data_IF_427701801539
#
_entry.id   IF_427701801539
#
_cell.length_a   1.000
_cell.length_b   1.000
_cell.length_c   1.000
_cell.angle_alpha   90.00
_cell.angle_beta   90.00
_cell.angle_gamma   90.00
#
_symmetry.space_group_name_H-M   'P 1'
#
loop_
_entity.id
_entity.type
_entity.pdbx_description
1 polymer ?
#
# COMPACT_ATOMS: atom_id res chain seq x y z
N UNK A 1 -32.19 -5.07 7.13
CA UNK A 1 -32.92 -3.81 6.99
C UNK A 1 -32.21 -2.70 7.05
N UNK A 2 -31.17 -2.67 7.78
CA UNK A 2 -29.69 -1.34 7.79
C UNK A 2 -29.05 -0.93 6.96
N UNK A 3 -28.26 -2.57 6.35
CA UNK A 3 -27.66 -2.87 5.05
C UNK A 3 -28.22 -2.32 4.05
N UNK A 4 -29.65 -2.70 3.52
CA UNK A 4 -30.16 -2.30 2.21
C UNK A 4 -30.37 -1.16 2.23
N UNK A 5 -30.72 -0.30 3.29
CA UNK A 5 -31.06 1.51 3.31
C UNK A 5 -29.16 2.24 3.41
N UNK A 6 -28.34 1.17 4.02
CA UNK A 6 -26.96 2.09 3.40
C UNK A 6 -26.39 2.09 2.07
N UNK A 7 -26.43 0.33 1.52
CA UNK A 7 -26.97 0.36 0.03
C UNK A 7 -27.55 1.23 -0.79
N UNK A 8 -28.66 1.81 -0.91
CA UNK A 8 -29.75 2.65 -1.44
C UNK A 8 -29.18 3.61 -1.27
N UNK A 9 -28.57 4.07 0.29
CA UNK A 9 -28.27 5.62 -0.15
C UNK A 9 -26.87 5.61 -0.59
N UNK A 10 -26.10 4.63 -0.80
CA UNK A 10 -25.01 4.85 -1.48
C UNK A 10 -25.11 4.60 -3.05
N UNK A 11 -26.38 4.33 -3.82
CA UNK A 11 -26.94 4.09 -4.88
C UNK A 11 -27.46 5.65 -5.41
N UNK A 12 -27.94 6.03 -4.58
CA UNK A 12 -28.45 7.23 -4.38
C UNK A 12 -27.92 8.82 -4.53
N UNK A 13 -26.21 8.30 -4.45
CA UNK A 13 -25.02 9.43 -4.75
C UNK A 13 -24.64 9.13 -5.88
N UNK A 14 -25.35 9.22 -7.33
CA UNK A 14 -24.80 9.20 -8.42
C UNK A 14 -24.15 10.36 -8.51
N UNK A 15 -22.57 10.54 -8.42
CA UNK A 15 -21.86 11.48 -8.22
C UNK A 15 -21.40 11.99 -9.79
N UNK A 16 -21.58 12.91 -10.11
CA UNK A 16 -21.48 13.72 -11.37
C UNK A 16 -20.40 13.39 -12.58
N UNK A 17 -19.13 12.87 -11.63
CA UNK A 17 -17.79 12.87 -11.96
C UNK A 17 -17.78 11.54 -12.84
N UNK A 18 -18.76 10.75 -12.52
CA UNK A 18 -18.43 9.04 -12.88
C UNK A 18 -19.03 9.10 -14.52
N UNK A 19 -19.54 10.48 -15.09
CA UNK A 19 -20.02 10.21 -16.32
C UNK A 19 -18.92 11.04 -17.38
N UNK A 20 -18.25 11.89 -16.77
CA UNK A 20 -16.98 12.13 -17.92
C UNK A 20 -15.62 11.31 -17.63
N UNK A 21 -15.23 10.99 -16.45
CA UNK A 21 -14.37 10.17 -16.18
C UNK A 21 -14.28 8.81 -17.16
N UNK A 22 -15.44 7.99 -17.14
CA UNK A 22 -15.95 6.83 -17.81
C UNK A 22 -15.60 6.88 -19.44
N UNK A 23 -16.25 8.37 -20.47
CA UNK A 23 -16.04 8.39 -21.18
C UNK A 23 -14.29 8.66 -21.58
N UNK A 24 -14.04 9.05 -21.04
CA UNK A 24 -12.24 9.45 -21.21
C UNK A 24 -11.41 7.92 -21.00
N UNK A 25 -11.92 7.09 -19.84
CA UNK A 25 -11.32 5.76 -19.82
C UNK A 25 -11.55 4.94 -21.15
N UNK A 26 -12.38 4.87 -21.76
CA UNK A 26 -13.59 4.28 -22.71
C UNK A 26 -12.47 4.91 -24.06
N UNK A 27 -12.71 5.89 -24.55
CA UNK A 27 -11.98 6.10 -25.78
C UNK A 27 -10.30 6.08 -25.93
N UNK A 28 -9.92 6.90 -24.06
CA UNK A 28 -8.30 5.54 -23.95
C UNK A 28 -7.89 4.92 -24.09
N UNK A 29 -8.66 3.67 -23.86
CA UNK A 29 -8.45 2.41 -24.10
C UNK A 29 -8.79 1.93 -25.61
N UNK A 30 -9.84 2.50 -25.62
CA UNK A 30 -9.96 2.26 -27.56
C UNK A 30 -8.67 2.48 -28.42
N UNK A 31 -8.10 3.87 -28.30
CA UNK A 31 -7.00 4.34 -28.92
C UNK A 31 -6.18 3.13 -29.12
N UNK A 32 -6.12 3.16 -27.60
CA UNK A 32 -4.17 1.88 -27.49
C UNK A 32 -4.75 0.42 -27.91
N UNK A 33 -6.64 0.31 -28.61
CA UNK A 33 -6.73 -1.32 -29.06
C UNK A 33 -6.60 -2.43 -27.54
N UNK A 34 -6.90 -1.97 -26.30
CA UNK A 34 -7.08 -2.14 -24.99
C UNK A 34 -8.75 -2.62 -25.00
N UNK A 35 -9.42 -3.41 -24.24
CA UNK A 35 -10.05 -3.85 -23.92
C UNK A 35 -10.93 -3.49 -22.71
N UNK A 36 -12.20 -2.41 -23.32
CA UNK A 36 -12.80 -1.77 -22.21
C UNK A 36 -14.05 -2.78 -21.51
N UNK A 37 -14.32 -2.96 -20.33
CA UNK A 37 -15.29 -3.80 -19.67
C UNK A 37 -16.01 -2.58 -18.54
N UNK A 38 -17.06 -2.94 -18.66
CA UNK A 38 -18.40 -2.49 -17.19
C UNK A 38 -18.32 -3.44 -16.38
N UNK A 39 -18.08 -3.52 -15.14
CA UNK A 39 -18.53 -4.66 -14.19
C UNK A 39 -20.16 -4.51 -13.95
N UNK A 40 -20.42 -6.00 -14.35
CA UNK A 40 -21.94 -6.03 -14.01
C UNK A 40 -22.69 -5.48 -12.55
N UNK A 41 -22.14 -4.90 -11.44
CA UNK A 41 -22.49 -4.37 -10.45
C UNK A 41 -21.04 -3.86 -10.03
N UNK A 42 -21.43 -2.37 -9.64
CA UNK A 42 -20.60 -1.53 -8.87
C UNK A 42 -20.30 -0.39 -10.02
N UNK A 43 -19.80 0.98 -9.19
CA UNK A 43 -18.98 1.91 -10.41
C UNK A 43 -17.86 1.57 -10.76
N UNK A 44 -17.71 1.86 -12.03
CA UNK A 44 -16.16 2.24 -12.54
C UNK A 44 -16.01 1.00 -13.86
N UNK A 45 -14.67 1.18 -14.23
CA UNK A 45 -14.53 0.06 -15.35
C UNK A 45 -13.69 -0.35 -15.13
N UNK A 46 -13.12 -1.48 -15.87
CA UNK A 46 -11.72 -2.40 -16.11
C UNK A 46 -11.19 -1.93 -18.08
N UNK A 47 -9.93 -1.77 -17.81
CA UNK A 47 -9.28 -1.92 -18.99
C UNK A 47 -8.38 -2.76 -18.92
N UNK A 48 -8.31 -3.93 -19.54
CA UNK A 48 -7.77 -5.09 -19.68
C UNK A 48 -6.77 -4.73 -21.08
N UNK A 49 -5.00 -5.03 -21.09
CA UNK A 49 -4.17 -5.36 -21.91
C UNK A 49 -3.77 -3.40 -22.33
N UNK A 50 -3.98 -2.82 -21.20
CA UNK A 50 -3.44 -1.75 -21.55
C UNK A 50 -1.77 -1.72 -21.49
N UNK A 51 -1.50 -2.23 -21.61
CA UNK A 51 0.39 -2.75 -21.67
C UNK A 51 1.05 -3.24 -22.69
N UNK A 52 1.85 -2.79 -23.46
CA UNK A 52 1.96 -3.68 -24.36
C UNK A 52 2.98 -4.72 -24.63
N UNK A 53 3.89 -5.03 -22.96
CA UNK A 53 4.43 -5.91 -23.32
C UNK A 53 3.94 -6.91 -21.78
N UNK A 54 3.32 -6.69 -20.92
CA UNK A 54 2.83 -6.99 -19.66
C UNK A 54 1.52 -7.50 -19.53
N UNK A 55 0.91 -8.70 -19.48
CA UNK A 55 -0.34 -8.64 -19.24
C UNK A 55 -0.75 -7.70 -17.60
N UNK A 56 -1.78 -6.96 -18.25
CA UNK A 56 -1.90 -5.76 -17.50
C UNK A 56 -3.76 -5.58 -17.56
N UNK A 57 -4.23 -4.98 -16.11
CA UNK A 57 -5.50 -4.78 -16.10
C UNK A 57 -5.61 -3.80 -15.10
N UNK A 58 -6.27 -2.54 -15.81
CA UNK A 58 -6.44 -1.52 -14.99
C UNK A 58 -7.55 -1.49 -14.63
N UNK A 59 -7.94 -0.67 -13.53
CA UNK A 59 -9.28 -0.48 -12.58
C UNK A 59 -9.57 0.67 -12.52
N UNK A 60 -10.59 1.45 -12.89
CA UNK A 60 -11.03 2.63 -12.08
C UNK A 60 -12.40 2.24 -11.40
N UNK A 61 -13.00 3.00 -9.91
CA UNK A 61 -13.86 2.69 -9.50
C UNK A 61 -14.11 3.10 -8.22
N UNK A 62 -14.51 2.87 -6.94
CA UNK A 62 -14.56 3.18 -5.48
C UNK A 62 -13.51 2.60 -5.15
N UNK A 63 -12.77 3.62 -4.02
CA UNK A 63 -11.60 3.11 -3.79
C UNK A 63 -11.53 1.56 -2.19
N UNK A 64 -10.61 0.87 -2.21
CA UNK A 64 -10.77 0.12 -1.40
C UNK A 64 -9.79 0.14 -0.56
N UNK A 65 -9.55 1.27 -0.30
CA UNK A 65 -8.66 1.85 0.90
C UNK A 65 -9.00 2.85 1.31
N UNK A 66 -9.18 3.12 2.96
CA UNK A 66 -9.51 4.02 3.44
C UNK A 66 -9.21 5.36 3.60
N UNK A 67 -7.58 5.48 3.34
CA UNK A 67 -7.21 6.08 2.96
C UNK A 67 -6.77 6.68 1.68
N UNK A 68 -7.30 6.34 0.57
CA UNK A 68 -7.48 6.81 -0.56
C UNK A 68 -8.74 7.51 -0.75
N UNK A 69 -8.91 9.16 -0.81
CA UNK A 69 -10.23 9.55 -0.87
C UNK A 69 -10.88 9.78 -2.20
N UNK A 70 -12.31 9.17 -2.40
CA UNK A 70 -12.88 9.14 -3.77
C UNK A 70 -12.27 8.03 -4.83
N UNK A 71 -12.41 8.23 -5.94
CA UNK A 71 -12.28 6.96 -6.73
C UNK A 71 -10.68 6.44 -6.45
N UNK A 72 -10.39 5.38 -7.27
CA UNK A 72 -9.02 4.71 -7.40
C UNK A 72 -8.53 4.33 -8.41
N UNK A 73 -7.58 4.67 -9.02
CA UNK A 73 -7.08 3.87 -9.87
C UNK A 73 -6.38 2.26 -9.62
N UNK A 74 -6.51 1.15 -9.90
CA UNK A 74 -5.76 0.21 -10.07
C UNK A 74 -5.12 -0.39 -10.98
N UNK A 75 -3.58 -1.04 -11.09
CA UNK A 75 -2.98 -0.98 -12.00
C UNK A 75 -2.69 -2.38 -11.37
N UNK A 76 -2.46 -3.57 -12.28
CA UNK A 76 -2.02 -5.01 -12.01
C UNK A 76 -1.30 -5.57 -13.16
N UNK A 77 0.10 -5.72 -13.11
CA UNK A 77 1.07 -6.47 -13.71
C UNK A 77 1.64 -7.57 -13.73
N UNK A 78 0.73 -8.88 -14.05
CA UNK A 78 1.62 -10.17 -14.18
C UNK A 78 2.81 -9.79 -14.78
N UNK A 79 3.98 -10.30 -13.51
CA UNK A 79 5.34 -10.33 -14.09
C UNK A 79 5.96 -11.57 -13.72
N UNK A 80 5.48 -12.81 -13.40
CA UNK A 80 6.63 -14.04 -12.81
C UNK A 80 7.93 -13.73 -11.62
N UNK A 81 7.64 -12.50 -10.94
CA UNK A 81 8.75 -12.79 -10.21
C UNK A 81 8.56 -13.55 -9.52
N UNK A 82 10.56 -13.87 -8.42
CA UNK A 82 10.48 -14.97 -7.60
C UNK A 82 9.51 -14.67 -6.51
N UNK A 83 9.06 -15.60 -5.74
CA UNK A 83 7.91 -14.78 -4.39
C UNK A 83 8.70 -14.07 -3.28
N UNK A 84 10.25 -14.16 -3.67
CA UNK A 84 10.98 -13.52 -2.33
C UNK A 84 11.53 -11.81 -3.16
N UNK A 85 10.71 -12.06 -4.67
CA UNK A 85 10.96 -10.35 -4.87
C UNK A 85 10.12 -9.44 -3.68
N UNK A 86 10.14 -8.89 -3.33
CA UNK A 86 9.18 -7.89 -2.26
C UNK A 86 9.63 -6.64 -2.14
N UNK A 87 8.74 -5.82 -2.64
CA UNK A 87 9.69 -4.55 -2.09
C UNK A 87 7.87 -3.39 -2.45
N UNK A 88 8.31 -2.55 -1.74
CA UNK A 88 7.10 -1.41 -1.80
C UNK A 88 7.74 -0.30 -2.26
N UNK A 89 7.10 0.83 -2.67
CA UNK A 89 7.46 2.23 -3.20
C UNK A 89 5.84 3.03 -2.79
N UNK A 90 6.03 4.32 -1.73
CA UNK A 90 4.82 4.70 -1.78
C UNK A 90 4.80 6.32 -1.62
N UNK A 91 4.15 7.21 -1.91
CA UNK A 91 4.50 9.09 -1.55
C UNK A 91 4.78 8.89 -0.25
N UNK A 92 5.87 9.89 0.79
CA UNK A 92 5.94 10.27 1.71
C UNK A 92 4.69 10.89 2.48
N UNK A 93 4.18 11.36 1.91
CA UNK A 93 2.60 12.17 2.62
C UNK A 93 1.90 11.30 3.02
N UNK A 94 1.51 10.19 2.24
CA UNK A 94 0.92 8.84 2.45
C UNK A 94 1.43 7.97 3.73
N UNK A 95 2.95 7.80 3.43
CA UNK A 95 3.85 6.82 4.62
C UNK A 95 3.24 7.56 5.87
N UNK A 96 3.72 9.00 5.93
CA UNK A 96 3.62 9.87 7.05
C UNK A 96 1.92 9.79 8.02
N UNK A 97 1.08 9.55 7.20
CA UNK A 97 -0.42 9.92 6.87
C UNK A 97 -0.72 8.14 7.59
N UNK A 98 -0.18 7.19 7.53
CA UNK A 98 -0.15 5.42 7.87
C UNK A 98 0.56 5.95 9.42
N UNK A 99 1.55 6.20 9.21
CA UNK A 99 2.60 5.89 10.80
C UNK A 99 1.69 6.89 11.97
N UNK A 100 0.89 7.99 11.32
CA UNK A 100 0.12 8.66 12.30
C UNK A 100 -1.37 8.03 12.81
N UNK A 101 -1.42 7.51 12.12
CA UNK A 101 -2.75 6.62 11.94
C UNK A 101 -2.54 5.46 12.76
N UNK A 102 -1.72 4.88 12.65
CA UNK A 102 -1.20 3.64 13.27
C UNK A 102 -0.47 3.78 14.61
N UNK A 103 -0.23 5.33 14.73
CA UNK A 103 0.27 5.81 15.96
C UNK A 103 -0.72 6.00 17.40
N UNK A 104 -2.13 6.62 16.30
CA UNK A 104 -3.47 7.07 17.15
C UNK A 104 -4.12 5.47 17.52
N UNK A 105 -4.24 4.44 16.65
CA UNK A 105 -4.80 3.48 17.40
C UNK A 105 -3.56 2.60 18.25
N UNK A 106 -2.75 2.77 18.32
CA UNK A 106 -1.98 1.76 19.42
C UNK A 106 -2.09 2.81 20.77
N UNK A 107 -2.26 4.29 20.29
CA UNK A 107 -2.44 4.66 21.78
C UNK A 107 -3.65 5.22 22.32
N UNK A 108 -4.83 4.43 21.74
CA UNK A 108 -5.97 4.39 22.10
C UNK A 108 -6.55 3.26 22.46
N UNK A 109 -6.18 2.16 22.05
CA UNK A 109 -6.03 1.08 22.35
C UNK A 109 -5.12 0.12 23.39
N UNK A 110 -5.27 -0.69 23.74
CA UNK A 110 -4.02 -1.34 24.86
C UNK A 110 -3.78 -2.70 23.86
N UNK A 111 -3.01 -2.33 22.93
CA UNK A 111 -3.08 -2.98 21.84
C UNK A 111 -1.98 -3.19 21.48
N UNK A 112 -0.54 -4.25 21.98
CA UNK A 112 0.77 -3.85 21.35
C UNK A 112 1.04 -5.02 20.09
N UNK A 113 0.11 -5.34 19.72
CA UNK A 113 0.34 -6.42 18.03
C UNK A 113 -0.30 -5.65 16.67
N UNK A 114 0.56 -6.39 15.98
CA UNK A 114 0.30 -5.69 14.26
C UNK A 114 -1.34 -6.39 14.50
N UNK A 115 -2.01 -5.51 14.05
CA UNK A 115 -3.74 -5.66 13.78
C UNK A 115 -3.60 -6.09 12.37
N UNK A 116 -4.57 -7.20 12.03
CA UNK A 116 -5.08 -7.38 10.90
C UNK A 116 -5.98 -7.11 10.50
N UNK A 117 -6.25 -5.76 10.64
CA UNK A 117 -7.55 -4.60 10.56
C UNK A 117 -6.47 -3.58 9.55
N UNK A 118 -5.05 -3.50 9.73
CA UNK A 118 -4.15 -2.14 9.48
C UNK A 118 -4.25 -2.79 7.51
N UNK A 119 -4.03 -1.74 6.87
CA UNK A 119 -3.92 -2.10 5.77
C UNK A 119 -2.42 -2.54 5.15
N UNK A 120 -2.63 -3.05 3.93
CA UNK A 120 -0.64 -3.96 3.41
C UNK A 120 -0.02 -2.95 4.03
N UNK A 121 0.03 -1.24 3.26
CA UNK A 121 1.04 -0.73 3.64
C UNK A 121 1.61 -0.19 4.98
N UNK A 122 0.70 0.31 5.68
CA UNK A 122 0.82 0.30 7.29
C UNK A 122 1.71 -1.08 8.07
N UNK A 123 1.22 -2.18 7.69
CA UNK A 123 2.07 -3.41 7.74
C UNK A 123 3.53 -2.94 7.46
N UNK A 124 3.28 -2.77 6.35
CA UNK A 124 4.50 -2.86 5.66
C UNK A 124 5.54 -1.79 6.82
N UNK A 125 5.12 -0.19 6.49
CA UNK A 125 6.08 0.51 7.63
C UNK A 125 5.97 0.14 8.84
N UNK A 126 5.64 -0.52 9.79
CA UNK A 126 5.68 -1.66 11.22
C UNK A 126 6.79 -2.86 10.61
N UNK A 127 6.93 -3.39 9.56
CA UNK A 127 8.02 -4.40 9.56
C UNK A 127 9.23 -4.06 9.20
N UNK A 128 9.70 -3.09 8.17
CA UNK A 128 10.39 -3.01 7.21
C UNK A 128 11.27 -1.72 7.75
N UNK A 129 12.35 -1.06 7.94
CA UNK A 129 13.07 0.16 7.47
C UNK A 129 13.07 0.67 6.30
N UNK A 130 13.10 2.13 5.96
CA UNK A 130 13.07 2.65 4.45
C UNK A 130 14.72 2.09 4.26
N UNK A 131 14.28 1.95 2.71
CA UNK A 131 15.70 1.60 1.81
C UNK A 131 16.34 3.05 1.42
N UNK A 132 17.31 3.28 1.64
CA UNK A 132 18.29 4.47 1.39
C UNK A 132 18.41 4.48 -0.25
N UNK A 133 17.88 5.33 -0.64
CA UNK A 133 18.06 5.80 -1.87
C UNK A 133 19.06 6.67 -2.27
N UNK A 134 20.47 6.83 -3.00
CA UNK A 134 21.12 7.84 -3.23
C UNK A 134 20.92 9.05 -4.11
N UNK A 135 19.67 9.71 -4.00
CA UNK A 135 18.37 10.49 -4.36
C UNK A 135 17.81 11.32 -3.12
N UNK A 136 18.37 12.81 -2.98
CA UNK A 136 17.63 13.24 -1.98
C UNK A 136 16.29 13.97 -2.49
N UNK A 137 16.44 14.06 -3.85
CA UNK A 137 14.69 14.33 -4.10
C UNK A 137 14.23 13.12 -4.09
N UNK A 138 14.50 12.25 -4.36
CA UNK A 138 13.30 11.01 -4.29
C UNK A 138 13.10 10.60 -2.58
N UNK A 139 14.35 10.54 -2.05
CA UNK A 139 13.76 10.65 -0.28
C UNK A 139 12.80 11.35 0.17
N UNK A 140 12.72 13.00 -0.37
CA UNK A 140 12.09 14.04 0.61
C UNK A 140 10.43 13.47 -0.42
N UNK A 141 10.52 12.82 -1.35
CA UNK A 141 8.87 12.53 -1.45
C UNK A 141 8.35 11.31 -1.98
N UNK A 142 9.28 10.25 -1.69
CA UNK A 142 8.69 9.10 -1.86
C UNK A 142 9.46 7.91 -0.08
N UNK A 143 8.91 6.71 0.03
CA UNK A 143 9.26 5.74 0.89
C UNK A 143 9.71 4.48 0.27
N UNK A 144 10.67 3.96 0.06
CA UNK A 144 10.79 2.25 -0.26
C UNK A 144 11.24 1.81 1.24
N UNK A 145 10.61 0.56 1.16
CA UNK A 145 10.43 -0.18 1.99
C UNK A 145 10.61 -1.95 0.63
N UNK A 146 11.45 -2.82 1.81
CA UNK A 146 11.54 -4.30 0.73
C UNK A 146 12.39 -4.98 2.14
N UNK A 147 11.71 -6.35 1.90
CA UNK A 147 12.61 -7.71 2.36
C UNK A 147 13.94 -7.26 1.99
N UNK A 148 14.59 -7.16 0.59
CA UNK A 148 15.91 -7.57 0.35
C UNK A 148 16.27 -5.95 -0.08
N UNK A 149 17.14 -5.22 0.65
CA UNK A 149 17.54 -3.76 0.49
C UNK A 149 18.41 -3.86 -0.69
N UNK A 150 19.04 -4.95 -0.85
CA UNK A 150 19.96 -4.92 -2.15
C UNK A 150 19.31 -4.83 -3.47
N UNK A 151 17.85 -6.12 -3.62
CA UNK A 151 16.96 -6.30 -4.01
C UNK A 151 15.98 -5.07 -4.83
N UNK A 152 15.75 -4.24 -3.95
CA UNK A 152 15.14 -2.88 -4.18
C UNK A 152 16.14 -2.18 -5.02
N UNK A 153 17.21 -2.05 -4.05
CA UNK A 153 18.18 -0.97 -4.75
C UNK A 153 18.71 -0.88 -6.39
N UNK A 154 18.56 -2.65 -6.35
CA UNK A 154 18.52 -2.79 -8.00
C UNK A 154 17.53 -2.58 -8.98
N UNK A 155 16.37 -2.50 -8.18
CA UNK A 155 14.68 -1.81 -8.90
C UNK A 155 14.54 -0.81 -9.16
N UNK A 156 14.82 0.36 -7.93
CA UNK A 156 14.86 1.69 -7.87
C UNK A 156 16.16 2.35 -8.28
N UNK A 157 16.33 2.11 -9.36
CA UNK A 157 17.70 2.51 -10.27
C UNK A 157 17.56 3.99 -10.47
N UNK A 158 18.69 4.45 -10.81
CA UNK A 158 18.55 5.72 -11.19
C UNK A 158 17.59 6.56 -12.14
N UNK A 159 17.56 5.58 -12.94
CA UNK A 159 16.83 5.54 -14.61
C UNK A 159 14.95 5.44 -13.79
N UNK A 160 14.76 4.10 -13.01
CA UNK A 160 13.76 4.23 -12.35
C UNK A 160 13.07 5.79 -11.40
N UNK A 161 14.41 5.88 -10.78
CA UNK A 161 13.95 7.68 -9.48
C UNK A 161 13.72 7.92 -10.76
N UNK A 162 14.12 8.77 -11.49
CA UNK A 162 13.80 9.77 -12.48
C UNK A 162 12.26 9.96 -12.92
N UNK A 163 12.18 8.54 -13.22
CA UNK A 163 10.91 7.85 -13.89
C UNK A 163 9.48 8.20 -12.67
N UNK A 164 10.14 7.99 -11.41
CA UNK A 164 9.07 8.35 -10.21
C UNK A 164 9.04 10.36 -10.16
N UNK A 165 10.09 10.64 -10.13
CA UNK A 165 10.36 11.88 -9.79
C UNK A 165 9.35 12.65 -11.19
N UNK A 166 9.61 12.54 -12.40
CA UNK A 166 8.39 13.05 -13.47
C UNK A 166 7.29 12.78 -13.05
N UNK A 167 7.11 11.42 -13.05
CA UNK A 167 5.24 11.28 -12.63
C UNK A 167 4.84 12.22 -11.69
N UNK A 168 5.80 11.99 -10.30
CA UNK A 168 5.68 13.17 -9.05
C UNK A 168 4.92 14.73 -9.71
N UNK A 169 5.98 14.94 -10.65
CA UNK A 169 5.69 16.76 -10.97
C UNK A 169 4.60 16.50 -12.67
N UNK A 170 4.75 15.74 -13.40
CA UNK A 170 3.54 16.11 -14.21
C UNK A 170 2.31 15.89 -14.04
N UNK A 171 1.67 14.35 -13.12
CA UNK A 171 0.23 14.00 -12.88
C UNK A 171 0.00 13.60 -11.53
N UNK A 172 0.91 12.82 -10.86
CA UNK A 172 0.66 12.35 -9.81
C UNK A 172 0.47 13.91 -8.43
N UNK A 173 1.55 14.58 -8.56
CA UNK A 173 1.45 16.07 -7.50
C UNK A 173 2.02 15.40 -6.38
N UNK A 174 2.26 16.18 -5.31
CA UNK A 174 2.80 16.12 -3.56
C UNK A 174 2.09 15.49 -2.68
N UNK A 175 0.80 15.39 -3.19
CA UNK A 175 -0.37 14.80 -1.82
C UNK A 175 -0.87 13.95 -2.14
N UNK A 176 -1.16 13.11 -3.34
CA UNK A 176 -1.75 11.97 -3.82
C UNK A 176 -1.22 11.00 -3.41
N UNK A 177 -1.65 9.94 -3.18
CA UNK A 177 -1.98 8.84 -2.07
C UNK A 177 -1.63 7.46 -3.53
N UNK A 178 -0.32 7.33 -3.58
CA UNK A 178 0.38 6.52 -4.62
C UNK A 178 1.11 5.05 -3.89
N UNK A 179 0.80 4.06 -4.52
CA UNK A 179 1.49 3.02 -3.84
C UNK A 179 1.67 1.94 -5.51
N UNK A 180 3.23 1.53 -5.25
CA UNK A 180 4.03 0.68 -6.04
C UNK A 180 4.12 -0.40 -5.42
N UNK A 181 3.47 -2.19 -5.85
CA UNK A 181 4.68 -3.01 -4.78
C UNK A 181 4.76 -3.97 -5.73
N UNK A 182 5.84 -4.67 -5.46
CA UNK A 182 6.20 -5.75 -5.95
C UNK A 182 6.02 -6.96 -5.04
N UNK A 183 4.62 -7.98 -5.42
CA UNK A 183 4.56 -8.86 -4.16
C UNK A 183 3.99 -9.94 -4.77
N UNK A 184 4.62 -11.35 -4.48
CA UNK A 184 4.16 -12.65 -5.39
C UNK A 184 3.89 -12.40 -6.46
N UNK A 185 4.73 -12.54 -7.52
CA UNK A 185 5.04 -12.31 -8.39
C UNK A 185 4.45 -11.23 -9.43
N UNK A 186 3.59 -10.53 -8.90
CA UNK A 186 3.00 -9.24 -9.06
C UNK A 186 3.42 -7.84 -9.28
N UNK A 187 3.15 -6.92 -9.99
CA UNK A 187 3.46 -5.14 -9.69
C UNK A 187 1.82 -5.13 -9.81
N UNK A 188 1.73 -4.21 -8.62
CA UNK A 188 0.27 -3.60 -8.48
C UNK A 188 0.73 -2.33 -7.94
N UNK A 189 -0.06 -1.28 -8.48
CA UNK A 189 0.14 0.27 -8.31
C UNK A 189 -1.30 0.64 -8.20
N UNK A 190 -1.31 1.89 -7.43
CA UNK A 190 -2.36 1.95 -7.02
C UNK A 190 -2.76 4.12 -6.73
N UNK A 191 -3.43 4.68 -6.98
CA UNK A 191 -3.13 5.96 -7.16
C UNK A 191 -4.98 6.48 -7.11
N UNK A 192 -4.40 7.53 -6.16
CA UNK A 192 -5.85 8.44 -6.09
C UNK A 192 -6.57 9.32 -7.13
N UNK A 193 -7.59 9.49 -7.59
CA UNK A 193 -7.86 9.46 -8.46
C UNK A 193 -9.08 10.70 -8.57
N UNK A 194 -9.15 11.94 -7.65
CA UNK A 194 -9.88 12.91 -7.79
C UNK A 194 -10.33 12.97 -9.35
N UNK A 195 -9.76 13.38 -10.09
CA UNK A 195 -10.33 13.69 -11.80
C UNK A 195 -9.17 13.20 -12.51
N UNK A 196 -9.69 12.44 -13.24
CA UNK A 196 -8.81 11.68 -14.86
C UNK A 196 -8.60 12.20 -15.46
N UNK A 197 -7.49 12.47 -15.90
CA UNK A 197 -6.71 13.00 -17.23
C UNK A 197 -5.82 12.03 -18.19
N UNK A 198 -6.05 12.27 -19.67
CA UNK A 198 -5.16 11.48 -20.25
C UNK A 198 -3.31 11.31 -20.00
N UNK A 199 -2.82 12.73 -19.54
CA UNK A 199 -1.40 12.60 -19.06
C UNK A 199 -1.42 11.24 -18.00
N UNK A 200 -2.27 11.66 -16.87
CA UNK A 200 -1.90 10.84 -16.05
C UNK A 200 -2.03 9.07 -16.23
N UNK A 201 -3.33 8.86 -17.16
CA UNK A 201 -3.01 7.48 -17.58
C UNK A 201 -1.92 6.98 -18.19
N UNK A 202 -1.81 7.59 -19.13
CA UNK A 202 -0.56 7.18 -19.44
C UNK A 202 1.09 7.07 -19.09
N UNK A 203 0.98 8.16 -18.19
CA UNK A 203 1.78 8.37 -17.01
C UNK A 203 1.89 6.97 -16.21
N UNK A 204 0.72 6.71 -15.78
CA UNK A 204 0.76 5.56 -14.69
C UNK A 204 0.94 4.33 -15.69
N UNK A 205 0.70 4.04 -16.65
CA UNK A 205 1.32 2.65 -17.55
C UNK A 205 2.71 2.83 -17.69
N UNK A 206 3.26 3.96 -18.49
CA UNK A 206 4.83 4.49 -18.47
C UNK A 206 5.41 4.00 -17.26
N UNK A 207 4.99 4.42 -15.83
CA UNK A 207 5.20 4.11 -14.77
C UNK A 207 5.42 2.54 -14.49
N UNK A 208 4.26 2.23 -14.58
CA UNK A 208 4.08 0.33 -14.28
C UNK A 208 5.21 -0.68 -15.01
N UNK A 209 5.42 0.22 -16.77
CA UNK A 209 5.82 -0.62 -17.34
C UNK A 209 7.43 -0.18 -17.03
N UNK A 210 7.92 0.33 -16.96
CA UNK A 210 9.16 0.88 -16.26
C UNK A 210 9.76 0.06 -14.78
N UNK A 211 8.66 -0.07 -13.96
CA UNK A 211 8.90 -0.56 -13.20
C UNK A 211 9.00 -2.12 -13.07
N UNK A 212 8.20 -2.50 -14.18
CA UNK A 212 8.48 -3.95 -14.24
C UNK A 212 9.85 -4.72 -15.10
N UNK A 213 9.88 -3.83 -15.38
CA UNK A 213 11.21 -3.77 -17.16
C UNK A 213 12.32 -3.96 -15.47
N UNK A 214 12.20 -2.89 -14.92
CA UNK A 214 13.33 -2.98 -14.02
C UNK A 214 13.21 -3.67 -12.65
N UNK A 215 12.27 -4.55 -12.26
CA UNK A 215 12.02 -5.46 -11.68
C UNK A 215 12.51 -6.99 -12.10
N UNK A 216 12.20 -6.88 -13.20
CA UNK A 216 13.19 -8.32 -14.03
C UNK A 216 14.37 -8.37 -14.14
N UNK A 217 14.48 -7.15 -14.65
CA UNK A 217 16.55 -6.90 -14.63
C UNK A 217 16.91 -7.06 -13.54
N UNK A 218 16.53 -6.52 -12.26
CA UNK A 218 16.37 -6.62 -10.93
C UNK A 218 17.12 -8.27 -10.65
N UNK A 219 15.78 -8.99 -10.68
CA UNK A 219 15.81 -10.23 -10.53
C UNK A 219 16.96 -11.25 -11.48
N UNK A 220 17.29 -10.69 -12.68
CA UNK A 220 18.52 -11.46 -13.34
C UNK A 220 18.90 -11.12 -12.75
N UNK A 221 19.75 -10.23 -12.22
CA UNK A 221 21.02 -9.66 -11.41
C UNK A 221 21.23 -10.10 -10.32
N UNK A 222 20.32 -10.27 -9.56
CA UNK A 222 19.98 -11.43 -8.47
C UNK A 222 20.34 -12.92 -8.89
N UNK A 223 20.95 -13.56 -9.91
CA UNK A 223 20.32 -14.53 -10.45
C UNK A 223 19.48 -15.32 -9.97
N UNK A 224 18.34 -15.23 -9.73
CA UNK A 224 17.14 -15.47 -10.00
C UNK A 224 16.21 -15.28 -11.30
N UNK A 225 15.81 -16.72 -11.61
CA UNK A 225 14.43 -16.02 -12.85
C UNK A 225 13.25 -15.85 -13.04
N UNK A 226 12.53 -15.29 -13.66
CA UNK A 226 11.26 -14.89 -13.76
C UNK A 226 10.59 -16.43 -14.26
N UNK A 227 9.09 -16.48 -14.06
CA UNK A 227 8.54 -18.14 -14.36
C UNK A 227 7.41 -17.04 -15.41
N UNK A 228 7.93 -17.90 -16.95
CA UNK A 228 6.94 -17.59 -17.81
C UNK A 228 5.68 -18.11 -17.70
N UNK A 229 5.46 -19.01 -17.27
CA UNK A 229 4.22 -19.61 -16.96
C UNK A 229 3.06 -19.36 -15.90
N UNK A 230 3.74 -18.55 -14.76
CA UNK A 230 3.01 -17.34 -13.99
C UNK A 230 2.35 -16.71 -14.87
N UNK A 231 3.48 -15.73 -15.46
CA UNK A 231 2.75 -14.74 -16.43
C UNK A 231 1.45 -15.33 -17.68
N UNK A 232 1.66 -15.91 -18.40
CA UNK A 232 0.39 -17.01 -18.73
C UNK A 232 -0.67 -16.79 -18.03
N UNK A 233 -0.41 -18.03 -16.83
CA UNK A 233 -1.59 -18.47 -15.84
C UNK A 233 -2.18 -17.19 -15.85
N UNK A 234 -1.13 -16.10 -15.14
CA UNK A 234 -2.14 -14.62 -14.50
C UNK A 234 -3.28 -13.96 -15.53
N UNK A 235 -2.24 -14.19 -17.17
CA UNK A 235 -2.93 -13.42 -18.63
C UNK A 235 -4.63 -14.16 -18.17
N UNK A 236 -4.78 -15.41 -18.28
CA UNK A 236 -5.76 -16.11 -18.33
C UNK A 236 -6.95 -15.65 -17.37
N UNK A 237 -6.68 -15.48 -16.34
CA UNK A 237 -7.26 -15.01 -14.85
C UNK A 237 -7.91 -13.46 -14.95
N UNK A 238 -7.24 -12.77 -15.70
CA UNK A 238 -7.48 -11.37 -15.47
C UNK A 238 -8.79 -11.70 -17.11
N UNK A 239 -9.14 -12.42 -18.09
CA UNK A 239 -9.60 -12.83 -18.98
C UNK A 239 -11.30 -13.10 -18.21
N UNK A 240 -11.03 -14.42 -17.47
CA UNK A 240 -12.08 -14.61 -16.86
C UNK A 240 -12.73 -14.17 -15.81
N UNK A 241 -11.98 -13.31 -15.03
CA UNK A 241 -12.44 -12.61 -13.51
C UNK A 241 -14.12 -11.62 -13.45
N UNK A 242 -14.85 -11.80 -14.97
CA UNK A 242 -15.73 -11.10 -14.84
C UNK A 242 -16.67 -11.89 -14.02
N UNK A 243 -16.97 -12.98 -13.70
CA UNK A 243 -17.76 -14.37 -12.99
C UNK A 243 -17.62 -14.36 -11.97
N UNK A 244 -16.43 -13.87 -10.75
CA UNK A 244 -16.26 -14.14 -9.62
C UNK A 244 -15.67 -12.95 -8.80
N UNK A 245 -16.70 -11.59 -8.89
CA UNK A 245 -16.18 -10.84 -7.60
C UNK A 245 -17.32 -10.56 -6.59
N UNK A 246 -17.47 -11.88 -6.05
CA UNK A 246 -18.31 -12.30 -4.81
C UNK A 246 -17.33 -13.38 -3.99
N UNK A 247 -16.84 -13.13 -2.73
CA UNK A 247 -16.52 -13.70 -2.05
C UNK A 247 -14.78 -14.41 -2.19
N UNK A 248 -13.99 -13.55 -1.05
CA UNK A 248 -12.90 -13.94 -0.58
C UNK A 248 -13.13 -14.09 1.08
N UNK A 249 -13.98 -14.75 1.45
CA UNK A 249 -14.40 -14.87 2.82
C UNK A 249 -14.52 -16.68 2.39
N UNK A 250 -13.75 -17.37 2.71
CA UNK A 250 -13.25 -18.95 2.66
C UNK A 250 -13.50 -19.14 4.35
N UNK A 251 -14.42 -19.49 4.71
CA UNK A 251 -14.27 -20.08 6.23
C UNK A 251 -13.34 -21.05 6.35
N UNK A 252 -12.40 -20.93 7.19
CA UNK A 252 -11.66 -22.33 8.23
C UNK A 252 -12.34 -23.47 7.86
N UNK A 253 -11.64 -24.82 7.61
CA UNK A 253 -12.58 -25.96 7.94
C UNK A 253 -12.63 -26.63 9.58
N UNK A 254 -14.06 -26.41 9.59
CA UNK A 254 -14.91 -26.84 11.03
C UNK A 254 -14.03 -28.01 10.98
N UNK A 255 -13.46 -28.63 12.19
CA UNK A 255 -12.87 -30.12 12.46
C UNK A 255 -14.23 -30.48 12.88
N UNK A 256 -14.81 -31.62 12.47
CA UNK A 256 -15.70 -32.57 13.38
C UNK A 256 -15.21 -33.01 14.87
N UNK A 257 -15.81 -32.40 15.93
CA UNK A 257 -16.21 -32.74 17.24
C UNK A 257 -17.20 -33.69 17.59
N UNK A 258 -16.88 -34.90 17.24
CA UNK A 258 -17.96 -36.51 17.62
C UNK A 258 -18.16 -35.77 18.77
N UNK A 259 -19.72 -35.94 19.25
CA UNK A 259 -20.39 -36.21 20.40
C UNK A 259 -19.78 -36.78 20.93
N UNK A 260 -19.78 -36.87 22.19
CA UNK A 260 -19.48 -37.37 23.16
C UNK A 260 -19.64 -36.84 24.29
N UNK A 261 -21.34 -37.59 25.21
CA UNK A 261 -21.95 -37.38 25.81
C UNK A 261 -21.49 -37.80 27.50
N UNK A 262 -21.42 -37.27 28.37
CA UNK A 262 -20.98 -37.91 30.07
C UNK A 262 -21.30 -36.49 30.64
N UNK A 263 -21.99 -37.13 31.69
CA UNK A 263 -22.80 -36.43 32.64
C UNK A 263 -22.44 -35.98 33.80
N UNK A 264 -22.71 -34.64 34.63
CA UNK A 264 -22.22 -34.28 36.08
C UNK A 264 -21.03 -34.65 36.48
N UNK A 265 -21.28 -33.41 37.46
CA UNK A 265 -20.62 -32.77 38.60
C UNK A 265 -20.36 -31.67 39.08
N UNK A 266 -21.16 -31.10 39.93
CA UNK A 266 -21.07 -29.55 40.97
C UNK A 266 -20.13 -30.57 42.11
N UNK A 267 -20.02 -30.18 43.24
CA UNK A 267 -20.28 -29.13 44.08
C UNK A 267 -18.71 -27.91 44.93
N UNK A 268 -18.97 -26.72 44.58
CA UNK A 268 -19.21 -26.03 45.73
C UNK A 268 -18.08 -25.76 46.60
N UNK A 269 -18.27 -24.17 46.72
CA UNK A 269 -17.07 -22.97 46.92
C UNK A 269 -16.65 -22.79 48.59
N UNK A 270 -15.31 -22.89 48.62
CA UNK A 270 -15.06 -22.70 50.45
C UNK A 270 -13.72 -21.17 50.43
N UNK A 271 -13.92 -20.27 50.94
CA UNK A 271 -13.45 -18.99 50.54
C UNK A 271 -12.42 -19.04 51.96
N UNK A 272 -10.94 -18.44 51.33
CA UNK A 272 -10.45 -17.88 52.62
C UNK A 272 -9.45 -16.78 52.26
N UNK A 273 -9.73 -15.73 53.37
CA UNK A 273 -9.31 -14.39 53.47
C UNK A 273 -7.69 -14.20 53.50
N UNK A 274 -6.80 -13.21 52.95
CA UNK A 274 -5.80 -12.15 54.26
C UNK A 274 -5.15 -11.73 53.13
N UNK A 275 -5.12 -10.61 52.71
CA UNK A 275 -4.74 -9.54 54.08
C UNK A 275 -3.03 -9.20 54.17
N UNK A 276 -2.97 -8.00 53.92
CA UNK A 276 -1.91 -7.13 54.50
C UNK A 276 -0.46 -6.45 53.27
N UNK A 277 -0.41 -5.55 53.54
CA UNK A 277 0.25 -4.28 52.97
C UNK A 277 1.65 -4.23 52.92
N UNK A 278 2.10 -2.48 52.41
CA UNK A 278 3.26 -2.73 51.89
C UNK A 278 4.05 -2.09 53.28
N UNK A 279 5.53 -2.15 52.95
CA UNK A 279 6.61 -1.94 53.64
C UNK A 279 7.90 -0.94 52.34
N UNK A 280 7.76 0.23 52.17
CA UNK A 280 8.78 0.88 52.86
C UNK A 280 10.16 0.82 51.73
N UNK A 281 11.10 1.81 52.45
CA UNK A 281 11.62 3.05 51.60
C UNK A 281 12.85 3.18 51.27
N UNK A 282 13.63 4.30 50.72
CA UNK A 282 15.26 4.41 50.36
C UNK A 282 15.51 5.61 49.23
N UNK A 283 15.38 6.77 50.03
CA UNK A 283 15.69 8.05 49.06
C UNK A 283 17.36 7.16 48.76
N UNK A 284 17.82 8.31 48.17
CA UNK A 284 19.27 8.67 47.97
C UNK A 284 19.11 9.90 46.76
N UNK A 285 19.56 11.12 46.63
CA UNK A 285 19.18 12.31 46.12
C UNK A 285 20.88 12.38 45.42
N UNK A 286 20.93 13.66 44.51
CA UNK A 286 22.69 13.69 43.91
C UNK A 286 22.38 14.74 42.84
N UNK A 287 21.81 15.86 43.53
CA UNK A 287 22.11 17.20 42.79
C UNK A 287 23.57 17.53 42.62
N UNK A 288 24.35 18.30 41.38
CA UNK A 288 25.43 19.16 41.47
C UNK A 288 25.88 19.14 40.00
N UNK A 289 25.06 20.36 38.95
CA UNK A 289 25.74 22.16 39.07
C UNK A 289 26.85 22.17 38.74
N UNK A 290 26.87 23.29 37.37
CA UNK A 290 27.91 24.13 37.12
C UNK A 290 28.63 24.09 35.96
N UNK A 291 28.96 24.88 35.06
CA UNK A 291 28.62 26.38 34.86
C UNK A 291 28.83 26.79 33.58
N UNK A 292 28.27 27.68 33.05
CA UNK A 292 29.10 28.75 31.61
C UNK A 292 30.26 28.90 31.12
N UNK A 293 30.30 29.32 29.61
CA UNK A 293 31.40 29.93 29.44
C UNK A 293 30.77 29.72 27.46
N UNK A 294 30.20 30.84 27.10
CA UNK A 294 30.94 31.57 26.18
C UNK A 294 31.59 32.26 25.61
N UNK A 295 32.02 32.14 24.09
CA UNK A 295 32.21 32.66 23.05
C UNK A 295 31.57 32.66 21.49
N UNK A 296 31.15 34.05 21.06
CA UNK A 296 31.11 34.45 19.96
C UNK A 296 31.72 35.68 20.13
N UNK A 297 32.24 36.90 19.39
CA UNK A 297 32.59 36.95 18.31
C UNK A 297 33.64 37.26 17.31
N UNK A 298 33.29 37.53 16.07
CA UNK A 298 33.66 38.44 15.14
C UNK A 298 33.42 38.18 13.47
N UNK A 299 32.81 38.96 12.94
CA UNK A 299 32.99 39.35 11.42
C UNK A 299 33.81 39.88 10.92
N UNK A 300 34.11 40.82 9.82
CA UNK A 300 33.73 40.49 8.39
C UNK A 300 34.94 40.83 7.48
N UNK A 301 34.67 39.56 6.30
CA UNK A 301 35.69 40.22 5.39
C UNK A 301 35.34 40.28 4.00
N UNK A 302 35.13 41.86 3.65
CA UNK A 302 35.25 42.44 2.01
C UNK A 302 36.62 42.04 1.20
N UNK A 303 36.39 41.62 0.06
CA UNK A 303 37.21 42.38 -1.11
C UNK A 303 37.28 41.37 -2.27
N UNK A 304 36.65 42.18 -3.22
CA UNK A 304 36.60 41.88 -4.58
C UNK A 304 37.65 40.81 -5.76
N UNK A 305 36.94 40.39 -6.50
CA UNK A 305 37.08 40.71 -7.67
C UNK A 305 36.11 40.18 -8.56
#
# INVERSE_FOLDING_TARGET
MFEALTRLLRESRLRPWISRDTRLLRDWARDRGAVYKVPRQGHGCVIENCSRHFPARLEWGDSQRDYIRGAELRLRLELGLPESFEALVMTRTLAERLEQQAFKQLTRGTQTGIDASMPEEARWLAMFEPVAIDDPEFSHHFVLLAASKTAARAWIDADMVARLLRARDKWLGNDTAFVMMALRGRLMLRVEARHLEETALDGLCLVAESAASHAQQATRRGGARVDPAAVRRGAVSNIQGVTHLSSLDEPLPTGEVSDGDATAMSPDPGPLSNLMTPTELGDATGMVTGDSLDRQPDGPGRQRR
#
